data_IF_105930460974
#
_entry.id   IF_105930460974
#
_cell.length_a   1.000
_cell.length_b   1.000
_cell.length_c   1.000
_cell.angle_alpha   90.00
_cell.angle_beta   90.00
_cell.angle_gamma   90.00
#
_symmetry.space_group_name_H-M   'P 1'
#
loop_
_entity.id
_entity.type
_entity.pdbx_description
1 polymer ?
#
# COMPACT_ATOMS: atom_id res chain seq x y z
N UNK A 1 41.46 -22.07 16.18
CA UNK A 1 40.65 -20.40 16.89
C UNK A 1 39.88 -20.09 15.98
N UNK A 2 39.78 -19.52 14.81
CA UNK A 2 39.17 -18.63 13.92
C UNK A 2 38.34 -19.21 13.15
N UNK A 3 38.61 -20.48 12.99
CA UNK A 3 38.31 -21.46 11.88
C UNK A 3 36.68 -21.85 12.43
N UNK A 4 36.94 -21.88 14.18
CA UNK A 4 36.00 -22.94 14.61
C UNK A 4 35.28 -21.97 15.60
N UNK A 5 35.70 -20.50 15.39
CA UNK A 5 34.31 -19.50 15.90
C UNK A 5 33.66 -19.21 14.99
N UNK A 6 34.08 -19.60 14.05
CA UNK A 6 33.39 -19.24 12.56
C UNK A 6 32.34 -20.43 11.97
N UNK A 7 32.76 -21.56 12.33
CA UNK A 7 31.80 -22.43 12.65
C UNK A 7 30.74 -22.37 13.46
N UNK A 8 31.39 -22.51 14.98
CA UNK A 8 30.16 -22.11 16.09
C UNK A 8 28.80 -21.38 14.90
N UNK A 9 29.48 -19.95 15.00
CA UNK A 9 28.53 -18.87 14.74
C UNK A 9 27.56 -18.96 13.51
N UNK A 10 28.49 -19.90 12.49
CA UNK A 10 27.43 -20.56 11.07
C UNK A 10 26.14 -21.80 11.88
N UNK A 11 26.86 -22.32 13.00
CA UNK A 11 25.39 -23.34 13.40
C UNK A 11 24.85 -22.72 14.42
N UNK A 12 24.92 -21.77 14.91
CA UNK A 12 24.32 -21.09 16.42
C UNK A 12 23.02 -20.29 15.72
N UNK A 13 21.84 -21.39 15.86
CA UNK A 13 20.62 -21.18 15.69
C UNK A 13 19.97 -19.60 15.51
N UNK A 14 20.22 -19.28 17.02
CA UNK A 14 20.28 -17.88 17.91
C UNK A 14 20.71 -16.48 16.82
N UNK A 15 21.84 -16.78 16.34
CA UNK A 15 22.52 -15.90 15.71
C UNK A 15 22.34 -15.57 13.97
N UNK A 16 22.19 -17.35 13.64
CA UNK A 16 21.31 -17.40 12.07
C UNK A 16 19.90 -16.63 12.16
N UNK A 17 18.89 -16.89 13.22
CA UNK A 17 17.53 -16.19 13.24
C UNK A 17 18.00 -14.58 13.63
N UNK A 18 18.64 -14.08 13.88
CA UNK A 18 18.57 -12.82 13.87
C UNK A 18 19.55 -12.00 12.97
N UNK A 19 20.30 -12.80 12.76
CA UNK A 19 21.42 -12.22 10.76
C UNK A 19 20.69 -11.69 10.24
N UNK A 20 20.52 -10.75 9.45
CA UNK A 20 20.42 -10.12 8.26
C UNK A 20 20.80 -11.12 7.15
N UNK A 21 20.69 -11.97 5.89
CA UNK A 21 20.44 -12.02 4.96
C UNK A 21 22.07 -11.78 4.58
N UNK A 22 23.14 -12.40 4.09
CA UNK A 22 24.27 -11.95 3.56
C UNK A 22 24.68 -12.79 2.24
N UNK A 23 24.58 -12.54 0.82
CA UNK A 23 24.52 -11.05 0.80
C UNK A 23 22.96 -10.33 0.94
N UNK A 24 23.07 -9.41 0.91
CA UNK A 24 20.84 -8.78 0.99
C UNK A 24 20.77 -9.29 -0.21
N UNK A 25 19.84 -9.84 -0.85
CA UNK A 25 18.95 -10.09 -2.00
C UNK A 25 18.43 -9.74 -2.23
N UNK A 26 18.59 -8.31 -3.08
CA UNK A 26 17.47 -7.38 -3.72
C UNK A 26 17.44 -7.27 -5.00
N UNK A 27 16.00 -7.92 -4.91
CA UNK A 27 15.57 -7.96 -6.34
C UNK A 27 15.62 -6.12 -6.87
N UNK A 28 15.77 -6.31 -8.10
CA UNK A 28 15.83 -4.82 -8.62
C UNK A 28 14.20 -4.87 -8.97
N UNK A 29 13.96 -3.45 -8.33
CA UNK A 29 12.78 -2.61 -7.89
C UNK A 29 12.11 -2.48 -9.66
N UNK A 30 11.55 -2.71 -10.37
CA UNK A 30 11.23 -3.00 -11.39
C UNK A 30 10.26 -1.39 -11.59
N UNK A 31 10.78 -0.68 -12.65
CA UNK A 31 9.02 1.09 -12.93
C UNK A 31 8.57 0.32 -13.09
N UNK A 32 7.27 0.59 -12.97
CA UNK A 32 5.43 0.50 -12.98
C UNK A 32 5.70 1.61 -14.20
N UNK A 33 5.47 1.08 -15.54
CA UNK A 33 4.92 2.61 -16.76
C UNK A 33 3.57 2.49 -16.51
N UNK A 34 3.05 3.34 -16.44
CA UNK A 34 1.58 3.90 -17.27
C UNK A 34 1.62 4.79 -18.59
N UNK A 35 1.15 4.62 -19.19
CA UNK A 35 1.16 5.24 -20.44
C UNK A 35 -0.30 6.40 -21.11
N UNK A 36 -1.49 5.86 -20.18
CA UNK A 36 -2.33 6.59 -20.32
C UNK A 36 -3.21 7.12 -18.99
N UNK A 37 -3.99 8.13 -19.05
CA UNK A 37 -4.14 9.11 -18.07
C UNK A 37 -5.56 7.80 -16.71
N UNK A 38 -5.42 7.61 -15.68
CA UNK A 38 -6.11 7.03 -14.97
C UNK A 38 -6.12 5.65 -15.55
N UNK A 39 -5.12 5.16 -16.15
CA UNK A 39 -4.85 3.74 -16.21
C UNK A 39 -4.76 2.91 -15.53
N UNK A 40 -3.46 3.62 -14.71
CA UNK A 40 -2.74 2.64 -12.99
C UNK A 40 -3.03 3.75 -11.98
N UNK A 41 -3.92 3.32 -10.96
CA UNK A 41 -4.20 4.65 -9.88
C UNK A 41 -3.44 3.40 -8.56
N UNK A 42 -2.78 4.55 -7.96
CA UNK A 42 -2.36 3.68 -6.29
C UNK A 42 -3.92 4.51 -5.65
N UNK A 43 -4.02 3.59 -4.43
CA UNK A 43 -5.22 3.85 -3.41
C UNK A 43 -4.60 3.60 -2.21
N UNK A 44 -4.69 4.23 -1.12
CA UNK A 44 -3.81 4.47 0.24
C UNK A 44 -5.54 5.46 1.20
N UNK A 45 -5.18 4.79 2.92
CA UNK A 45 -5.84 5.01 3.51
C UNK A 45 -4.83 6.14 4.41
N UNK A 46 -5.00 7.13 4.61
CA UNK A 46 -3.96 7.90 5.94
C UNK A 46 -5.03 8.37 7.01
N UNK A 47 -4.78 7.89 8.28
CA UNK A 47 -5.90 8.73 9.73
C UNK A 47 -4.79 9.84 9.59
N UNK A 48 -5.38 10.88 10.11
CA UNK A 48 -5.61 12.13 10.65
C UNK A 48 -5.58 12.51 11.98
N UNK A 49 -5.45 13.35 12.56
CA UNK A 49 -6.61 13.82 14.35
C UNK A 49 -7.89 14.14 13.56
N UNK A 50 -8.59 13.57 14.48
CA UNK A 50 -9.85 13.72 14.30
C UNK A 50 -10.44 14.97 14.29
N UNK A 51 -11.23 15.55 13.35
CA UNK A 51 -11.78 17.24 13.18
C UNK A 51 -13.29 17.18 13.97
N UNK A 52 -13.30 18.27 13.93
CA UNK A 52 -14.31 18.73 14.72
C UNK A 52 -15.89 17.96 14.42
N UNK A 53 -16.03 17.60 13.01
CA UNK A 53 -16.98 17.07 12.32
C UNK A 53 -17.01 15.46 12.40
N UNK A 54 -15.91 14.75 13.07
CA UNK A 54 -16.08 13.44 13.38
C UNK A 54 -14.61 12.52 12.44
N UNK A 55 -14.56 13.24 11.16
CA UNK A 55 -13.83 12.92 10.30
C UNK A 55 -12.15 12.39 10.73
N UNK A 56 -11.80 11.50 10.46
CA UNK A 56 -10.46 10.93 10.74
C UNK A 56 -9.62 10.31 9.38
N UNK A 57 -10.41 9.89 8.49
CA UNK A 57 -9.73 9.14 7.70
C UNK A 57 -9.85 10.11 6.32
N UNK A 58 -8.67 9.84 5.47
CA UNK A 58 -8.74 10.52 4.01
C UNK A 58 -7.86 9.79 2.98
N UNK A 59 -9.12 8.83 2.38
CA UNK A 59 -8.98 8.00 0.93
C UNK A 59 -7.90 8.95 0.17
N UNK A 60 -6.68 8.68 -0.30
CA UNK A 60 -5.78 9.14 -0.75
C UNK A 60 -6.01 7.86 -2.59
N UNK A 61 -6.27 8.89 -3.67
CA UNK A 61 -6.18 8.03 -5.14
C UNK A 61 -5.19 9.09 -5.95
N UNK A 62 -4.33 8.26 -6.46
CA UNK A 62 -3.11 9.12 -7.17
C UNK A 62 -2.68 8.43 -8.85
N UNK A 63 -3.00 8.88 -9.75
CA UNK A 63 -2.27 8.36 -10.83
C UNK A 63 -1.06 8.32 -11.02
N UNK A 64 -0.79 6.98 -11.32
CA UNK A 64 0.65 6.98 -12.27
C UNK A 64 1.46 7.37 -12.85
N UNK A 65 0.89 7.74 -13.52
CA UNK A 65 1.33 8.52 -14.82
C UNK A 65 1.41 10.26 -14.48
N UNK A 66 0.67 10.91 -14.53
CA UNK A 66 0.88 12.63 -13.67
C UNK A 66 1.21 12.92 -12.72
N UNK A 67 1.00 12.16 -11.46
CA UNK A 67 0.55 11.98 -10.52
C UNK A 67 -0.20 12.89 -9.46
N UNK A 68 -1.23 13.20 -10.19
CA UNK A 68 -2.39 13.98 -9.76
C UNK A 68 -3.18 12.76 -8.65
N UNK A 69 -3.52 13.86 -7.26
CA UNK A 69 -4.17 13.36 -6.24
C UNK A 69 -5.42 13.65 -6.10
N UNK A 70 -6.58 12.58 -5.85
CA UNK A 70 -7.55 12.73 -5.36
C UNK A 70 -7.99 12.66 -3.80
N UNK A 71 -8.40 13.40 -3.25
CA UNK A 71 -8.26 13.35 -1.59
C UNK A 71 -9.75 13.31 -0.91
N UNK A 72 -10.10 12.06 -1.05
CA UNK A 72 -11.42 12.07 -0.10
C UNK A 72 -11.86 11.68 1.46
N UNK A 73 -12.65 12.66 1.89
CA UNK A 73 -12.38 12.89 3.69
C UNK A 73 -13.56 11.51 3.98
N UNK A 74 -13.28 10.40 5.02
CA UNK A 74 -13.84 9.60 5.09
C UNK A 74 -13.93 9.39 6.83
N UNK A 75 -15.66 9.25 7.31
CA UNK A 75 -15.63 8.85 8.54
C UNK A 75 -15.34 7.80 9.54
N UNK A 76 -14.79 6.31 8.48
CA UNK A 76 -14.31 5.19 8.88
C UNK A 76 -13.61 4.68 7.85
N UNK A 77 -13.07 3.64 7.85
CA UNK A 77 -11.90 2.49 7.21
C UNK A 77 -13.12 1.37 6.74
N UNK A 78 -14.56 1.53 6.55
CA UNK A 78 -15.00 0.20 6.54
C UNK A 78 -15.46 0.05 4.80
N UNK A 79 -15.06 -1.19 4.30
CA UNK A 79 -15.23 -1.84 2.85
C UNK A 79 -16.34 -1.03 2.47
N UNK A 80 -17.69 -0.84 2.81
CA UNK A 80 -18.56 -0.18 2.21
C UNK A 80 -18.77 1.57 1.81
N UNK A 81 -17.59 2.15 3.02
CA UNK A 81 -17.21 3.35 2.87
C UNK A 81 -16.65 3.26 2.39
N UNK A 82 -15.61 2.67 2.16
CA UNK A 82 -14.23 2.89 0.81
C UNK A 82 -14.94 2.79 -0.59
N UNK A 83 -15.91 1.48 -0.80
CA UNK A 83 -16.14 1.19 -2.03
C UNK A 83 -17.22 2.31 -2.42
N UNK A 84 -18.38 2.45 -1.90
CA UNK A 84 -19.09 3.98 -1.97
C UNK A 84 -18.21 5.25 -2.78
N UNK A 85 -17.53 5.19 -1.89
CA UNK A 85 -16.29 6.77 -2.09
C UNK A 85 -15.60 6.55 -3.60
N UNK A 86 -14.72 5.19 -3.67
CA UNK A 86 -14.34 5.16 -4.82
C UNK A 86 -15.60 4.85 -6.36
N UNK A 87 -16.79 4.41 -6.00
CA UNK A 87 -17.38 4.23 -7.18
C UNK A 87 -18.42 5.97 -7.31
N UNK A 88 -18.65 6.42 -6.04
CA UNK A 88 -19.79 7.41 -6.73
C UNK A 88 -18.73 8.87 -6.72
N UNK A 89 -17.39 8.77 -5.99
CA UNK A 89 -16.67 10.24 -6.04
C UNK A 89 -15.65 10.08 -7.21
N UNK A 90 -15.12 9.05 -7.24
CA UNK A 90 -14.18 8.79 -8.61
C UNK A 90 -14.32 8.09 -9.44
N UNK A 91 -15.06 7.36 -9.69
CA UNK A 91 -15.19 6.16 -10.91
C UNK A 91 -15.83 7.34 -11.81
N UNK A 92 -17.50 8.06 -11.29
CA UNK A 92 -17.88 8.98 -12.07
C UNK A 92 -17.11 9.60 -12.64
N UNK A 93 -16.43 10.33 -12.00
CA UNK A 93 -15.64 11.36 -12.65
C UNK A 93 -14.41 11.47 -13.56
N UNK A 94 -13.73 10.36 -13.38
CA UNK A 94 -12.77 9.78 -14.29
C UNK A 94 -12.41 8.54 -15.05
N UNK A 95 -13.80 7.82 -14.42
CA UNK A 95 -14.15 6.07 -14.83
C UNK A 95 -13.44 5.76 -14.45
N UNK A 96 -13.55 4.15 -15.10
CA UNK A 96 -13.13 3.12 -14.45
C UNK A 96 -11.46 2.68 -14.40
N UNK A 97 -10.77 3.02 -13.43
CA UNK A 97 -9.13 2.22 -14.16
C UNK A 97 -8.89 1.44 -14.67
N UNK A 98 -8.20 0.75 -15.27
CA UNK A 98 -7.64 -0.09 -15.81
C UNK A 98 -6.87 -1.17 -14.83
N UNK A 99 -5.95 -0.99 -13.83
CA UNK A 99 -5.67 -1.67 -12.68
C UNK A 99 -5.64 -0.36 -11.47
N UNK A 100 -6.38 -1.04 -10.36
CA UNK A 100 -6.18 -0.15 -9.06
C UNK A 100 -5.11 -0.70 -8.10
N UNK A 101 -3.92 -0.30 -7.29
CA UNK A 101 -3.39 -0.55 -6.75
C UNK A 101 -3.23 -0.07 -4.72
N UNK A 102 -3.63 -1.31 -4.35
CA UNK A 102 -3.58 -0.71 -2.82
C UNK A 102 -2.64 -1.37 -2.41
N UNK A 103 -2.73 -1.39 -0.73
CA UNK A 103 -1.88 -1.99 0.29
C UNK A 103 -2.98 -3.90 0.57
N UNK A 104 -2.54 -4.44 1.21
CA UNK A 104 -3.30 -5.60 1.68
C UNK A 104 -4.34 -5.22 2.95
N UNK A 105 -4.49 -4.03 3.00
CA UNK A 105 -5.94 -3.94 4.13
C UNK A 105 -7.23 -4.40 4.07
N UNK A 106 -7.81 -4.84 4.98
CA UNK A 106 -9.24 -5.37 4.85
C UNK A 106 -10.22 -4.43 4.12
N UNK A 107 -9.78 -3.56 4.46
CA UNK A 107 -11.24 -2.22 3.62
C UNK A 107 -11.06 -2.98 1.83
N UNK A 108 -9.67 -3.32 1.18
CA UNK A 108 -9.82 -3.20 0.03
C UNK A 108 -9.64 -4.89 -0.27
N UNK A 109 -9.42 -6.02 0.49
CA UNK A 109 -9.37 -7.04 0.17
C UNK A 109 -11.01 -8.12 -0.17
N UNK A 110 -11.44 -7.22 1.75
CA UNK A 110 -12.70 -8.04 1.90
C UNK A 110 -13.94 -7.66 0.97
N UNK A 111 -14.97 -8.99 1.25
CA UNK A 111 -16.24 -8.30 0.41
C UNK A 111 -16.87 -7.36 0.59
N UNK A 112 -17.62 -6.86 -0.42
CA UNK A 112 -18.88 -5.90 -0.16
C UNK A 112 -19.54 -6.71 -0.25
N UNK A 113 -20.16 -7.56 1.02
CA UNK A 113 -21.42 -7.88 1.66
C UNK A 113 -22.76 -7.02 1.48
#
# INVERSE_FOLDING_TARGET
MYRDIKAWCKQCKACQMRRSPVPAQRAPMGGSQSVQLFERVAMDILELPTTSKGIRYVLVIEDYLTKFVNLYALPNQSVQTVAQCLFKDYVLLHGVPGTLHSDQGRQFEAEVV
#
